data_IF_560342125608
#
_entry.id   IF_560342125608
#
_cell.length_a   1.000
_cell.length_b   1.000
_cell.length_c   1.000
_cell.angle_alpha   90.00
_cell.angle_beta   90.00
_cell.angle_gamma   90.00
#
_symmetry.space_group_name_H-M   'P 1'
#
loop_
_entity.id
_entity.type
_entity.pdbx_description
1 polymer ?
#
# COMPACT_ATOMS: atom_id res chain seq x y z
N UNK A 1 31.21 27.49 -12.83
CA UNK A 1 30.45 26.46 -11.38
C UNK A 1 29.03 26.92 -11.45
N UNK A 2 28.41 26.66 -12.62
CA UNK A 2 26.39 26.74 -13.34
C UNK A 2 26.25 25.31 -12.84
N UNK A 3 27.21 24.30 -13.66
CA UNK A 3 26.74 22.85 -13.77
C UNK A 3 26.59 21.96 -12.22
N UNK A 4 27.65 22.71 -11.38
CA UNK A 4 27.14 22.02 -10.13
C UNK A 4 26.06 22.05 -9.39
N UNK A 5 25.41 22.82 -9.62
CA UNK A 5 24.01 23.40 -9.12
C UNK A 5 23.29 22.85 -9.35
N UNK A 6 22.99 23.04 -10.50
CA UNK A 6 22.22 22.07 -11.72
C UNK A 6 22.02 20.61 -10.98
N UNK A 7 22.65 19.95 -11.26
CA UNK A 7 23.06 18.31 -10.53
C UNK A 7 22.38 18.18 -8.87
N UNK A 8 22.57 19.36 -7.86
CA UNK A 8 22.19 19.14 -7.16
C UNK A 8 20.20 19.51 -7.35
N UNK A 9 19.69 20.23 -8.09
CA UNK A 9 18.36 20.28 -8.10
C UNK A 9 18.01 19.39 -9.05
N UNK A 10 18.23 18.58 -9.84
CA UNK A 10 18.06 16.87 -10.23
C UNK A 10 17.93 16.11 -9.07
N UNK A 11 19.25 15.98 -8.36
CA UNK A 11 19.65 15.12 -7.46
C UNK A 11 18.24 15.23 -6.18
N UNK A 12 17.73 16.88 -5.87
CA UNK A 12 16.50 16.72 -5.12
C UNK A 12 15.52 16.65 -5.60
N UNK A 13 15.06 16.65 -6.92
CA UNK A 13 13.90 15.99 -8.15
C UNK A 13 13.57 14.51 -7.76
N UNK A 14 14.49 13.70 -7.74
CA UNK A 14 14.40 12.43 -7.79
C UNK A 14 14.13 11.73 -6.40
N UNK A 15 14.33 12.48 -5.50
CA UNK A 15 13.75 11.89 -4.11
C UNK A 15 12.72 11.86 -3.94
N UNK A 16 11.86 12.35 -4.55
CA UNK A 16 10.38 12.88 -4.69
C UNK A 16 9.47 11.12 -4.85
N UNK A 17 10.00 10.16 -5.70
CA UNK A 17 9.29 9.28 -6.36
C UNK A 17 9.50 8.12 -5.34
N UNK A 18 9.77 7.31 -4.46
CA UNK A 18 10.00 6.56 -3.89
C UNK A 18 8.81 5.15 -3.76
N UNK A 19 8.21 4.74 -4.84
CA UNK A 19 7.62 3.73 -5.46
C UNK A 19 8.13 2.60 -4.94
N UNK A 20 7.40 1.76 -3.92
CA UNK A 20 7.67 0.65 -3.39
C UNK A 20 6.09 -0.40 -3.11
N UNK A 21 6.72 -1.78 -3.52
CA UNK A 21 5.65 -2.66 -3.18
C UNK A 21 5.81 -3.43 -1.74
N UNK A 22 4.94 -3.91 -1.42
CA UNK A 22 5.40 -5.16 0.42
C UNK A 22 3.66 -5.87 -0.24
N UNK A 23 3.76 -6.76 1.03
CA UNK A 23 2.84 -8.26 1.10
C UNK A 23 2.66 -8.26 2.52
N UNK A 24 1.38 -7.73 3.17
CA UNK A 24 0.41 -7.50 4.21
C UNK A 24 0.01 -9.11 4.41
N UNK A 25 0.69 -9.95 5.22
CA UNK A 25 -0.29 -11.05 6.05
C UNK A 25 -1.98 -10.94 6.02
N UNK A 26 -2.92 -11.58 5.53
CA UNK A 26 -4.24 -11.94 6.03
C UNK A 26 -3.97 -12.53 7.24
N UNK A 27 -4.83 -11.96 8.15
CA UNK A 27 -5.62 -12.24 9.79
C UNK A 27 -6.57 -12.31 9.65
N UNK A 28 -7.25 -13.22 10.43
CA UNK A 28 -9.18 -13.20 11.22
C UNK A 28 -9.24 -12.80 11.99
N UNK A 29 -10.41 -12.21 11.74
CA UNK A 29 -10.79 -11.44 13.27
C UNK A 29 -11.33 -12.55 14.24
N UNK A 30 -10.78 -12.65 15.59
CA UNK A 30 -11.07 -13.73 16.49
C UNK A 30 -12.85 -13.27 16.58
N UNK A 31 -14.05 -12.66 16.16
CA UNK A 31 -14.49 -12.13 17.22
C UNK A 31 -15.48 -12.63 15.89
N UNK A 32 -15.20 -12.03 14.75
CA UNK A 32 -16.34 -12.25 13.73
C UNK A 32 -15.82 -13.39 12.41
N UNK A 33 -14.82 -14.06 12.74
CA UNK A 33 -14.12 -14.69 11.72
C UNK A 33 -14.36 -14.51 10.74
N UNK A 34 -13.98 -13.03 9.96
CA UNK A 34 -14.04 -12.42 8.80
C UNK A 34 -12.18 -11.98 8.83
N UNK A 35 -11.70 -12.45 7.63
CA UNK A 35 -10.38 -11.99 7.00
C UNK A 35 -10.29 -10.53 6.68
N UNK A 36 -8.68 -10.10 7.32
CA UNK A 36 -8.61 -8.70 7.31
C UNK A 36 -6.77 -8.88 7.01
N UNK A 37 -6.95 -7.52 6.60
CA UNK A 37 -5.08 -7.70 6.40
C UNK A 37 -5.04 -5.95 7.67
N UNK A 38 -4.19 -5.60 8.25
CA UNK A 38 -3.73 -5.18 9.24
C UNK A 38 -2.64 -3.51 8.67
N UNK A 39 -3.11 -2.72 8.21
CA UNK A 39 -2.02 -2.03 7.83
C UNK A 39 -1.99 -0.32 8.22
N UNK A 40 -0.99 0.42 8.63
CA UNK A 40 -1.46 1.47 9.06
C UNK A 40 -2.12 1.87 10.13
N UNK A 41 -1.75 1.00 11.21
CA UNK A 41 -3.27 0.97 12.74
C UNK A 41 -4.27 0.48 12.40
N UNK A 42 -4.80 0.52 11.19
CA UNK A 42 -6.12 -0.21 10.72
C UNK A 42 -6.38 -1.60 10.45
N UNK A 43 -7.72 -1.84 10.48
CA UNK A 43 -8.41 -3.16 9.83
C UNK A 43 -8.87 -2.92 8.46
N UNK A 44 -8.60 -3.46 7.69
CA UNK A 44 -9.15 -3.53 6.02
C UNK A 44 -10.11 -5.02 6.04
N UNK A 45 -10.89 -5.11 6.03
CA UNK A 45 -11.44 -6.16 5.70
C UNK A 45 -11.30 -7.04 4.49
N UNK A 46 -11.19 -8.00 4.03
CA UNK A 46 -11.56 -8.79 2.49
C UNK A 46 -12.55 -8.84 1.63
N UNK A 47 -13.08 -8.58 1.17
CA UNK A 47 -14.37 -8.34 0.16
C UNK A 47 -14.26 -9.31 -1.27
N UNK A 48 -15.48 -9.37 -1.49
CA UNK A 48 -15.42 -10.25 -2.66
C UNK A 48 -16.17 -9.34 -3.74
N UNK A 49 -16.55 -8.09 -3.34
CA UNK A 49 -16.62 -7.28 -3.97
C UNK A 49 -15.60 -6.15 -4.97
N UNK A 50 -16.02 -6.49 -6.61
CA UNK A 50 -14.62 -6.50 -7.44
C UNK A 50 -14.35 -4.63 -7.02
N UNK A 51 -15.45 -3.92 -7.32
CA UNK A 51 -15.37 -2.69 -6.55
C UNK A 51 -14.48 -2.07 -5.83
N UNK A 52 -14.85 -2.97 -4.35
CA UNK A 52 -14.13 -2.33 -3.54
C UNK A 52 -12.57 -3.57 -2.96
N UNK A 53 -12.25 -4.09 -4.35
CA UNK A 53 -11.27 -5.33 -4.04
C UNK A 53 -9.73 -4.41 -3.68
N UNK A 54 -9.58 -3.34 -4.64
CA UNK A 54 -8.82 -2.15 -4.11
C UNK A 54 -8.75 -0.78 -3.02
N UNK A 55 -7.91 -0.61 -2.49
CA UNK A 55 -8.37 0.56 -1.60
C UNK A 55 -7.26 1.57 -1.69
N UNK A 56 -7.57 2.83 -2.10
CA UNK A 56 -6.38 3.68 -2.28
C UNK A 56 -6.44 4.74 -1.06
N UNK A 57 -5.59 5.03 -0.40
CA UNK A 57 -5.75 6.12 0.70
C UNK A 57 -3.96 6.63 1.08
N UNK A 58 -3.75 8.06 1.49
CA UNK A 58 -2.69 8.99 2.05
C UNK A 58 -1.87 8.72 3.50
N UNK A 59 -0.89 8.51 2.94
CA UNK A 59 -0.03 7.86 4.56
C UNK A 59 1.19 7.92 4.41
N UNK A 60 1.67 8.95 5.02
CA UNK A 60 3.05 10.06 5.59
C UNK A 60 3.43 10.22 3.89
N UNK A 61 2.64 11.44 2.71
CA UNK A 61 2.80 11.64 1.47
C UNK A 61 3.05 10.47 0.69
N UNK A 62 2.80 9.31 0.96
CA UNK A 62 2.71 8.01 -0.22
C UNK A 62 1.28 7.67 -0.34
N UNK A 63 0.88 7.13 -2.02
CA UNK A 63 -0.44 7.13 -2.10
C UNK A 63 -0.23 5.52 -1.91
N UNK A 64 -1.10 5.05 -0.82
CA UNK A 64 -1.08 3.50 -0.67
C UNK A 64 -2.13 3.21 -1.62
N UNK A 65 -1.62 1.84 -2.70
CA UNK A 65 -2.72 1.03 -3.14
C UNK A 65 -2.87 -0.34 -2.43
N UNK A 66 -4.11 -0.47 -1.82
CA UNK A 66 -3.51 -2.32 -1.06
C UNK A 66 -4.86 -3.00 -1.61
N UNK A 67 -4.66 -4.20 -2.30
CA UNK A 67 -5.49 -5.57 -2.72
C UNK A 67 -6.23 -5.80 -1.15
N UNK A 68 -7.55 -5.76 -1.27
CA UNK A 68 -8.55 -6.42 -0.55
C UNK A 68 -9.41 -7.74 -0.93
N UNK A 69 -8.97 -8.25 -2.38
CA UNK A 69 -9.26 -9.44 -2.78
C UNK A 69 -9.63 -10.46 -1.77
N UNK A 70 -11.29 -10.96 -1.86
CA UNK A 70 -10.94 -12.10 -0.35
C UNK A 70 -11.64 -13.70 -1.76
N UNK A 71 -11.58 -13.30 -2.99
CA UNK A 71 -11.31 -14.76 -3.71
C UNK A 71 -10.31 -15.15 -3.73
N UNK A 72 -8.72 -14.40 -3.57
CA UNK A 72 -7.66 -15.32 -3.27
C UNK A 72 -7.16 -15.73 -2.50
N UNK A 73 -6.52 -16.80 -2.69
CA UNK A 73 -6.35 -17.75 -2.06
C UNK A 73 -5.05 -18.02 -1.22
N UNK A 74 -4.37 -16.58 -1.98
CA UNK A 74 -2.64 -16.45 -1.11
C UNK A 74 -3.34 -15.92 0.41
N UNK A 75 -2.14 -16.25 1.41
CA UNK A 75 -2.15 -15.85 2.54
C UNK A 75 -1.44 -14.35 2.59
N UNK A 76 -1.50 -13.58 1.89
CA UNK A 76 -0.85 -12.19 1.87
C UNK A 76 -1.60 -11.47 0.80
N UNK A 77 -1.32 -10.14 0.93
CA UNK A 77 -2.22 -9.22 -0.11
C UNK A 77 -1.09 -7.77 -0.45
N UNK A 78 -0.76 -7.88 -1.76
CA UNK A 78 0.09 -7.06 -2.11
C UNK A 78 -0.31 -5.87 -2.03
N UNK A 79 0.57 -4.85 -1.99
CA UNK A 79 0.04 -3.34 -2.16
C UNK A 79 1.71 -2.25 -2.42
N UNK A 80 1.06 -1.20 -2.49
CA UNK A 80 1.92 -0.45 -3.59
C UNK A 80 1.98 1.05 -2.44
N UNK A 81 3.43 1.74 -2.74
CA UNK A 81 2.96 2.70 -1.66
C UNK A 81 4.16 3.97 -2.65
#
# INVERSE_FOLDING_TARGET
MKCALNLLVVAALVGLAFSYTFYVPVEKDWRTGRPYVYYGGQKHYLTDDPEGSHIVFLKNDCVIDLNLEKSSRDPYRDGSA
#
